data_IF_820283242768
#
_entry.id   IF_820283242768
#
_cell.length_a   1.000
_cell.length_b   1.000
_cell.length_c   1.000
_cell.angle_alpha   90.00
_cell.angle_beta   90.00
_cell.angle_gamma   90.00
#
_symmetry.space_group_name_H-M   'P 1'
#
loop_
_entity.id
_entity.type
_entity.pdbx_description
1 polymer ?
#
# COMPACT_ATOMS: atom_id res chain seq x y z
N UNK A 1 25.01 5.05 -15.70
CA UNK A 1 24.02 4.56 -14.40
C UNK A 1 23.94 5.75 -13.12
N UNK A 2 23.11 6.31 -12.49
CA UNK A 2 23.31 7.05 -11.44
C UNK A 2 23.12 6.36 -10.31
N UNK A 3 24.00 6.42 -9.21
CA UNK A 3 23.95 5.48 -8.21
C UNK A 3 22.96 5.69 -7.20
N UNK A 4 22.12 6.68 -7.58
CA UNK A 4 20.85 7.19 -6.84
C UNK A 4 19.52 6.36 -7.44
N UNK A 5 19.67 5.97 -8.60
CA UNK A 5 18.35 5.47 -9.03
C UNK A 5 18.49 4.27 -9.07
N UNK A 6 17.37 3.23 -7.88
CA UNK A 6 17.04 1.80 -7.89
C UNK A 6 15.90 1.21 -9.09
N UNK A 7 16.82 1.26 -9.83
CA UNK A 7 16.25 0.25 -11.59
C UNK A 7 15.12 -0.93 -10.98
N UNK A 8 13.83 -0.56 -11.21
CA UNK A 8 12.80 -1.96 -10.54
C UNK A 8 12.87 -2.81 -11.92
N UNK A 9 13.11 -4.07 -11.56
CA UNK A 9 13.36 -5.19 -12.31
C UNK A 9 11.56 -5.70 -13.14
N UNK A 10 10.69 -5.40 -12.41
CA UNK A 10 9.30 -5.45 -13.18
C UNK A 10 8.79 -4.32 -13.95
N UNK A 11 9.43 -3.66 -14.74
CA UNK A 11 9.00 -2.78 -15.68
C UNK A 11 8.39 -3.61 -16.26
N UNK A 12 7.39 -3.01 -17.36
CA UNK A 12 6.62 -3.58 -18.13
C UNK A 12 6.17 -5.43 -18.01
N UNK A 13 6.53 -6.02 -16.34
CA UNK A 13 5.66 -7.43 -16.33
C UNK A 13 4.66 -7.39 -15.43
N UNK A 14 3.89 -8.03 -15.83
CA UNK A 14 2.42 -8.34 -14.35
C UNK A 14 3.01 -8.22 -13.08
N UNK A 15 2.11 -7.21 -12.43
CA UNK A 15 1.91 -8.09 -11.07
C UNK A 15 2.51 -9.14 -10.60
N UNK A 16 3.26 -9.30 -9.63
CA UNK A 16 3.08 -10.73 -8.88
C UNK A 16 1.88 -11.25 -8.32
N UNK A 17 2.12 -12.25 -8.26
CA UNK A 17 0.06 -13.54 -8.16
C UNK A 17 0.45 -13.54 -6.63
N UNK A 18 -0.77 -12.46 -5.82
CA UNK A 18 -0.73 -12.92 -4.54
C UNK A 18 -2.27 -12.76 -4.00
N UNK A 19 -2.23 -13.65 -3.04
CA UNK A 19 -4.01 -13.98 -2.61
C UNK A 19 -3.81 -13.56 -0.54
N UNK A 20 -3.89 -11.92 -0.23
CA UNK A 20 -3.50 -11.91 0.91
C UNK A 20 -4.95 -11.18 1.55
N UNK A 21 -5.03 -11.40 3.15
CA UNK A 21 -5.73 -10.79 3.46
C UNK A 21 -6.24 -9.04 4.03
N UNK A 22 -7.25 -8.61 3.73
CA UNK A 22 -7.19 -7.36 4.29
C UNK A 22 -6.88 -6.63 5.50
N UNK A 23 -6.32 -5.34 5.96
CA UNK A 23 -5.53 -5.00 6.96
C UNK A 23 -6.79 -4.87 7.82
N UNK A 24 -8.27 -4.33 7.59
CA UNK A 24 -9.76 -4.55 8.36
C UNK A 24 -10.04 -5.54 8.58
N UNK A 25 -10.55 -5.67 7.74
CA UNK A 25 -11.23 -7.13 7.46
C UNK A 25 -10.75 -8.49 7.29
N UNK A 26 -10.12 -9.09 7.98
CA UNK A 26 -9.57 -10.29 8.12
C UNK A 26 -9.90 -11.39 7.56
N UNK A 27 -11.33 -11.39 7.48
CA UNK A 27 -12.22 -12.82 6.38
C UNK A 27 -12.20 -12.22 5.20
N UNK A 28 -12.10 -11.22 4.62
CA UNK A 28 -11.73 -10.87 2.90
C UNK A 28 -10.03 -11.05 2.76
N UNK A 29 -9.96 -11.55 1.56
CA UNK A 29 -8.80 -11.83 0.62
C UNK A 29 -8.86 -10.36 -0.59
N UNK A 30 -7.84 -10.30 -0.94
CA UNK A 30 -7.56 -9.33 -2.15
C UNK A 30 -6.40 -9.75 -3.03
N UNK A 31 -6.43 -9.85 -3.92
CA UNK A 31 -5.69 -10.35 -5.21
C UNK A 31 -5.02 -9.37 -6.34
N UNK A 32 -4.18 -9.71 -6.77
CA UNK A 32 -3.86 -9.15 -8.35
C UNK A 32 -5.22 -8.88 -9.10
N UNK A 33 -5.51 -9.56 -9.59
CA UNK A 33 -6.50 -9.74 -10.18
C UNK A 33 -7.65 -8.72 -10.26
N UNK A 34 -7.93 -8.36 -9.08
CA UNK A 34 -9.05 -7.32 -8.07
C UNK A 34 -8.26 -6.13 -8.68
N UNK A 35 -6.86 -6.03 -9.95
CA UNK A 35 -6.23 -4.36 -10.05
C UNK A 35 -6.21 -4.64 -11.20
N UNK A 36 -6.72 -5.75 -12.01
CA UNK A 36 -7.01 -5.58 -13.26
C UNK A 36 -7.86 -4.36 -14.27
N UNK A 37 -7.29 -4.18 -15.33
CA UNK A 37 -8.00 -2.88 -16.60
C UNK A 37 -8.65 -1.35 -15.82
N UNK A 38 -7.53 -1.29 -14.21
CA UNK A 38 -7.73 0.21 -13.55
C UNK A 38 -5.54 0.28 -13.68
N UNK A 39 -5.61 1.71 -13.97
CA UNK A 39 -4.05 2.38 -13.22
C UNK A 39 -4.80 2.98 -11.72
N UNK A 40 -3.59 2.16 -11.06
CA UNK A 40 -3.56 2.50 -9.93
C UNK A 40 -2.51 2.17 -9.01
N UNK A 41 -2.08 3.09 -7.68
CA UNK A 41 -1.01 2.85 -7.12
C UNK A 41 -1.22 1.96 -6.08
N UNK A 42 0.22 1.27 -5.66
CA UNK A 42 0.37 0.82 -4.53
C UNK A 42 1.46 1.58 -3.77
N UNK A 43 1.25 1.54 -2.62
CA UNK A 43 2.54 1.76 -1.57
C UNK A 43 2.09 1.07 -0.34
N UNK A 44 3.52 0.91 -0.52
CA UNK A 44 4.22 -0.54 1.14
C UNK A 44 4.34 0.46 2.03
N UNK A 45 4.20 -0.08 3.20
CA UNK A 45 4.15 0.90 4.67
C UNK A 45 3.87 -0.25 5.78
N UNK A 46 4.74 0.24 7.15
CA UNK A 46 4.57 -0.07 7.90
C UNK A 46 4.41 1.07 9.30
N UNK A 47 3.84 0.60 10.18
CA UNK A 47 3.81 1.46 11.57
C UNK A 47 4.98 1.73 11.70
N UNK A 48 6.15 0.69 11.89
CA UNK A 48 7.46 1.24 12.34
C UNK A 48 8.45 2.16 11.53
N UNK A 49 7.73 2.29 10.11
CA UNK A 49 8.64 2.59 9.04
C UNK A 49 8.69 3.87 9.06
N UNK A 50 9.37 4.68 9.49
CA UNK A 50 9.83 6.39 9.59
C UNK A 50 9.92 6.86 8.87
N UNK A 51 9.95 7.02 7.46
CA UNK A 51 10.13 7.99 6.26
C UNK A 51 8.59 7.64 5.83
N UNK A 52 7.89 6.38 5.89
CA UNK A 52 6.48 6.52 5.58
C UNK A 52 5.90 7.16 6.81
N UNK A 53 6.22 7.36 7.48
CA UNK A 53 5.29 8.57 8.63
C UNK A 53 5.43 9.97 7.49
N UNK A 54 7.30 10.23 6.77
CA UNK A 54 7.01 11.42 6.41
C UNK A 54 6.14 12.02 4.81
N UNK A 55 6.19 10.60 3.99
CA UNK A 55 5.38 10.09 3.05
C UNK A 55 3.84 10.46 3.04
N UNK A 56 3.75 10.33 4.17
CA UNK A 56 1.58 9.72 4.42
C UNK A 56 0.94 11.35 4.30
N UNK A 57 1.11 12.30 4.68
CA UNK A 57 0.48 13.75 4.00
C UNK A 57 0.50 13.91 2.67
N UNK A 58 1.69 13.09 1.88
CA UNK A 58 1.10 13.69 0.69
C UNK A 58 0.37 12.61 -0.35
N UNK A 59 0.19 11.21 0.02
CA UNK A 59 -0.47 10.54 -0.19
C UNK A 59 -1.72 10.84 0.45
N UNK A 60 -2.22 11.42 1.29
CA UNK A 60 -3.52 11.77 1.92
C UNK A 60 -4.25 13.17 0.82
N UNK A 61 -3.27 13.80 0.50
CA UNK A 61 -3.44 14.70 -0.79
C UNK A 61 -3.86 14.63 -1.65
N UNK A 62 -2.77 12.87 -2.07
CA UNK A 62 -3.21 12.45 -3.68
C UNK A 62 -4.61 11.54 -3.26
N UNK A 63 -5.02 11.02 -2.25
CA UNK A 63 -6.40 10.92 -1.94
C UNK A 63 -7.02 11.69 -2.57
N UNK A 64 -6.91 12.50 -1.67
CA UNK A 64 -7.80 13.67 -1.78
C UNK A 64 -8.38 14.61 -2.84
N UNK A 65 -7.14 14.14 -4.26
CA UNK A 65 -7.14 14.68 -5.19
C UNK A 65 -8.56 14.15 -6.28
N UNK A 66 -8.42 13.02 -6.06
CA UNK A 66 -8.81 12.01 -6.55
C UNK A 66 -8.49 11.18 -8.08
N UNK A 67 -6.77 11.49 -8.52
CA UNK A 67 -6.51 11.45 -9.36
C UNK A 67 -5.98 10.06 -9.73
N UNK A 68 -5.94 9.18 -9.13
CA UNK A 68 -5.37 7.78 -8.78
C UNK A 68 -6.51 6.73 -7.97
N UNK A 69 -6.72 5.97 -7.78
CA UNK A 69 -6.88 4.98 -6.69
C UNK A 69 -5.33 4.76 -5.80
N UNK A 70 -5.17 4.65 -4.53
CA UNK A 70 -3.98 4.07 -3.44
C UNK A 70 -4.50 3.21 -3.16
N UNK A 71 -3.78 1.69 -2.95
CA UNK A 71 -4.03 0.33 -2.28
C UNK A 71 -2.92 0.62 -1.54
N UNK A 72 -2.90 0.40 0.08
CA UNK A 72 -2.00 0.08 0.61
C UNK A 72 -1.51 -1.48 0.79
N UNK A 73 -0.08 -1.92 0.74
CA UNK A 73 0.58 -2.88 1.38
C UNK A 73 0.96 -2.82 2.65
N UNK A 74 0.57 -2.74 3.88
CA UNK A 74 1.32 -3.11 5.21
C UNK A 74 1.74 -4.44 5.26
N UNK A 75 3.58 -4.33 5.39
CA UNK A 75 4.17 -4.82 5.25
C UNK A 75 4.96 -5.34 6.46
N UNK A 76 5.15 -6.73 7.25
CA UNK A 76 5.90 -7.09 7.94
C UNK A 76 5.64 -6.40 9.49
N UNK A 77 4.56 -5.82 9.87
CA UNK A 77 3.99 -4.65 10.61
C UNK A 77 2.71 -5.95 11.59
N UNK A 78 2.55 -5.35 12.58
CA UNK A 78 1.46 -5.61 13.65
C UNK A 78 0.36 -5.18 13.13
N UNK A 79 -0.76 -6.14 13.03
CA UNK A 79 -2.19 -5.49 12.76
C UNK A 79 -2.74 -4.31 13.57
N UNK A 80 -2.53 -4.67 14.17
CA UNK A 80 -3.18 -3.50 15.49
C UNK A 80 -2.39 -2.20 15.41
N UNK A 81 -1.07 -1.69 15.23
CA UNK A 81 -0.63 -0.71 14.52
C UNK A 81 -0.51 -0.39 14.38
N UNK A 82 -0.81 -1.05 12.85
CA UNK A 82 -1.06 -0.59 11.38
C UNK A 82 -2.85 0.05 11.26
N UNK A 83 -3.65 -0.74 11.99
CA UNK A 83 -5.01 0.06 12.39
C UNK A 83 -4.71 1.30 13.32
N UNK A 84 -3.94 1.38 14.03
CA UNK A 84 -4.09 2.30 15.16
C UNK A 84 -3.23 3.53 14.05
N UNK A 85 -2.45 3.58 13.63
CA UNK A 85 -1.44 4.10 12.39
C UNK A 85 -2.68 5.06 11.41
N UNK A 86 -3.56 4.21 10.86
CA UNK A 86 -4.65 4.70 10.25
C UNK A 86 -5.83 5.54 10.80
N UNK A 87 -6.05 5.11 11.86
CA UNK A 87 -7.32 6.10 12.47
C UNK A 87 -6.78 7.16 12.96
N UNK A 88 -4.92 6.99 13.42
CA UNK A 88 -4.52 8.31 14.02
C UNK A 88 -4.19 9.31 13.27
N UNK A 89 -3.95 8.58 12.12
CA UNK A 89 -3.11 10.07 11.10
C UNK A 89 -3.63 9.94 9.56
N UNK A 90 -5.01 9.58 9.83
CA UNK A 90 -5.85 9.53 8.45
C UNK A 90 -5.73 8.09 7.57
N UNK A 91 -6.67 7.64 6.26
CA UNK A 91 -6.18 6.47 5.57
C UNK A 91 -6.63 7.19 4.56
N UNK A 92 -5.33 7.21 3.38
CA UNK A 92 -5.27 7.15 2.03
C UNK A 92 -5.65 6.34 1.41
N UNK A 93 -5.92 5.17 1.34
CA UNK A 93 -6.14 4.02 1.09
C UNK A 93 -7.50 3.55 1.03
N UNK A 94 -7.98 3.09 -0.52
CA UNK A 94 -8.92 2.57 -0.62
C UNK A 94 -9.32 1.08 0.11
N UNK A 95 -7.96 0.54 0.13
CA UNK A 95 -8.07 -0.52 0.54
C UNK A 95 -6.72 -0.84 1.48
N UNK A 96 -6.31 -1.38 2.65
CA UNK A 96 -5.15 -1.83 2.57
C UNK A 96 -5.04 -3.62 2.96
N UNK A 97 -4.07 -3.87 2.37
CA UNK A 97 -3.49 -5.72 1.95
C UNK A 97 -2.92 -5.76 3.50
N UNK A 98 -2.72 -6.79 4.15
CA UNK A 98 -2.07 -7.15 5.26
C UNK A 98 -1.01 -8.12 4.76
N UNK A 99 0.69 -7.85 4.75
CA UNK A 99 1.48 -9.38 4.31
C UNK A 99 2.13 -8.95 5.62
N UNK A 100 1.74 -10.38 6.25
CA UNK A 100 2.82 -11.04 7.47
C UNK A 100 4.35 -11.53 7.31
N UNK A 101 4.51 -11.84 5.95
CA UNK A 101 5.92 -12.51 5.81
C UNK A 101 6.99 -11.56 5.41
#
# INVERSE_FOLDING_TARGET
>A
LNPREVPSPLIGKPAPHFELPQLHETAKTFTEKDMLGKVWVLNVWASWCVTCREEHPVLLDLAASGAVPIYGLNYKDKREDGLAWLTGMGDPYRLSIYDAD
#
